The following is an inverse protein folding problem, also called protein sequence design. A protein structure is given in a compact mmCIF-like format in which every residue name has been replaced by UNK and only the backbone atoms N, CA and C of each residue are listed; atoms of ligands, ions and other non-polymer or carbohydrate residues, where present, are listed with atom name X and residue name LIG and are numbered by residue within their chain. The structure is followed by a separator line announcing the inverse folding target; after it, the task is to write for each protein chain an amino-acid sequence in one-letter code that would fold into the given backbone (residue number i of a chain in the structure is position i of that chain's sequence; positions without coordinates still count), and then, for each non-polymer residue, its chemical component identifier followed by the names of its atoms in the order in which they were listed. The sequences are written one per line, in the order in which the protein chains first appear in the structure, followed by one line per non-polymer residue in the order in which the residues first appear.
data_IF_114385567855
#
_entry.id   IF_114385567855
#
_cell.length_a   1.000
_cell.length_b   1.000
_cell.length_c   1.000
_cell.angle_alpha   90.00
_cell.angle_beta   90.00
_cell.angle_gamma   90.00
#
_symmetry.space_group_name_H-M   'P 1'
#
loop_
_entity.id
_entity.type
_entity.pdbx_description
1 polymer ?
#
# COMPACT_ATOMS: atom_id res chain seq x y z
N UNK A 1 -6.96 3.22 5.52
CA UNK A 1 -6.01 3.50 6.75
C UNK A 1 -6.78 2.70 7.51
N UNK A 2 -6.00 1.64 8.27
CA UNK A 2 -6.56 0.81 9.71
C UNK A 2 -5.44 1.11 10.61
N UNK A 3 -6.11 0.75 12.11
CA UNK A 3 -4.80 0.86 12.94
C UNK A 3 -4.60 -0.47 13.64
N UNK A 4 -3.33 -0.69 14.74
CA UNK A 4 -3.46 -1.75 15.20
C UNK A 4 -4.15 -2.21 16.33
N UNK A 5 -4.93 -0.92 16.88
CA UNK A 5 -5.73 -0.94 18.02
C UNK A 5 -7.18 -2.08 17.89
N UNK A 6 -7.73 -1.47 16.54
CA UNK A 6 -9.20 -1.99 16.73
C UNK A 6 -9.43 -2.14 15.22
N UNK A 7 -9.79 -3.59 14.81
CA UNK A 7 -10.65 -3.22 13.70
C UNK A 7 -11.29 -2.61 12.81
N UNK A 8 -12.68 -2.27 13.83
CA UNK A 8 -13.65 -1.08 13.98
C UNK A 8 -13.12 -0.07 13.97
N UNK A 9 -12.10 0.44 13.75
CA UNK A 9 -11.27 2.07 13.95
C UNK A 9 -11.56 2.29 12.15
N UNK A 10 -11.49 1.54 11.43
CA UNK A 10 -12.24 1.40 10.16
C UNK A 10 -13.26 2.53 9.89
N UNK A 11 -14.37 2.08 10.70
CA UNK A 11 -15.48 3.15 10.91
C UNK A 11 -15.95 4.48 11.52
N UNK A 12 -14.52 4.50 12.65
CA UNK A 12 -14.44 5.22 13.30
C UNK A 12 -13.29 6.61 12.80
N UNK A 13 -12.70 6.50 11.75
CA UNK A 13 -11.83 7.02 10.69
C UNK A 13 -12.92 7.81 9.49
N UNK A 14 -13.64 6.71 9.08
CA UNK A 14 -14.51 7.40 8.17
C UNK A 14 -15.97 8.19 8.37
N UNK A 15 -16.02 7.95 9.78
CA UNK A 15 -17.17 8.85 10.70
C UNK A 15 -16.44 10.46 11.06
N UNK A 16 -15.30 10.22 11.44
CA UNK A 16 -14.22 11.17 11.94
C UNK A 16 -13.57 12.27 10.82
N UNK A 17 -12.56 11.08 10.06
CA UNK A 17 -11.91 12.10 9.21
C UNK A 17 -11.88 11.51 7.84
N UNK A 18 -12.83 10.79 7.42
CA UNK A 18 -13.56 10.16 6.35
C UNK A 18 -14.03 11.24 4.90
N UNK A 19 -14.98 10.49 4.08
CA UNK A 19 -15.23 11.25 2.54
C UNK A 19 -16.74 11.80 3.72
N UNK A 20 -16.67 13.24 3.61
CA UNK A 20 -18.06 13.86 3.71
C UNK A 20 -18.04 14.25 5.04
N UNK A 21 -17.20 14.13 6.34
CA UNK A 21 -16.69 14.35 7.40
C UNK A 21 -16.85 15.71 7.43
N UNK A 22 -17.14 16.38 8.87
CA UNK A 22 -16.55 17.81 8.75
C UNK A 22 -15.29 18.12 8.46
N UNK A 23 -14.30 17.19 8.79
CA UNK A 23 -13.23 17.45 8.76
C UNK A 23 -12.53 17.75 7.43
N UNK A 24 -13.18 16.60 6.80
CA UNK A 24 -13.14 16.68 4.86
C UNK A 24 -13.28 17.95 4.16
N UNK A 25 -14.35 18.58 4.91
CA UNK A 25 -15.07 19.77 4.50
C UNK A 25 -14.38 20.74 5.19
N UNK A 26 -13.67 21.06 5.96
CA UNK A 26 -12.83 21.86 6.64
C UNK A 26 -10.89 22.11 5.81
N UNK A 27 -10.62 20.67 5.62
CA UNK A 27 -9.59 20.95 5.32
C UNK A 27 -8.99 20.20 3.69
N UNK A 28 -10.34 19.71 3.50
CA UNK A 28 -10.39 19.43 1.79
C UNK A 28 -9.57 18.38 1.26
N UNK A 29 -9.34 17.20 2.06
CA UNK A 29 -8.29 16.15 2.02
C UNK A 29 -9.21 14.60 3.45
N UNK A 30 -8.99 13.27 3.27
CA UNK A 30 -9.65 12.64 3.97
C UNK A 30 -9.19 11.41 3.90
N UNK A 31 -9.32 10.80 4.88
CA UNK A 31 -8.43 9.46 4.95
C UNK A 31 -9.82 8.19 5.12
N UNK A 32 -10.05 7.42 4.07
CA UNK A 32 -10.43 6.29 3.87
C UNK A 32 -10.46 5.34 4.82
N UNK A 33 -11.36 4.75 5.67
CA UNK A 33 -11.18 3.74 6.59
C UNK A 33 -11.00 2.48 5.79
N UNK A 34 -10.39 1.47 5.78
CA UNK A 34 -10.08 -0.13 5.55
C UNK A 34 -10.00 -1.31 6.15
N UNK A 35 -10.19 -2.71 5.56
CA UNK A 35 -9.49 -3.60 6.81
C UNK A 35 -8.37 -4.10 6.53
N UNK A 36 -7.64 -4.48 7.42
CA UNK A 36 -6.37 -4.87 7.27
C UNK A 36 -5.94 -5.91 5.84
N UNK A 37 -6.69 -6.49 5.61
CA UNK A 37 -7.21 -7.20 4.36
C UNK A 37 -7.51 -6.80 3.20
N UNK A 38 -7.74 -5.22 3.02
CA UNK A 38 -7.97 -4.66 2.13
C UNK A 38 -6.98 -4.86 0.49
N UNK A 39 -5.48 -4.68 1.24
CA UNK A 39 -4.58 -4.92 0.55
C UNK A 39 -3.76 -6.49 0.73
N UNK A 40 -3.71 -7.42 -0.29
CA UNK A 40 -1.99 -8.07 -0.42
C UNK A 40 -1.30 -7.84 -0.22
N UNK A 41 -0.44 -8.38 0.56
CA UNK A 41 0.73 -7.98 1.49
C UNK A 41 1.14 -9.13 1.35
N UNK A 42 2.91 -9.14 1.29
CA UNK A 42 3.96 -10.10 1.43
C UNK A 42 3.87 -11.04 2.80
N UNK A 43 4.20 -11.78 3.40
CA UNK A 43 4.77 -12.28 4.58
C UNK A 43 5.87 -11.35 5.27
N UNK A 44 5.72 -11.02 7.23
CA UNK A 44 6.05 -9.95 7.75
C UNK A 44 5.89 -8.44 7.10
N UNK A 45 5.20 -8.55 6.31
CA UNK A 45 4.91 -6.94 6.13
C UNK A 45 5.01 -5.87 7.21
N UNK A 46 4.64 -6.17 8.22
CA UNK A 46 4.18 -5.81 9.67
C UNK A 46 5.74 -5.15 10.31
N UNK A 47 6.28 -6.13 9.88
CA UNK A 47 7.69 -5.67 10.18
C UNK A 47 8.58 -4.58 10.17
N UNK A 48 7.85 -4.61 8.45
CA UNK A 48 9.10 -3.49 7.59
C UNK A 48 8.35 -1.92 7.51
N UNK A 49 7.29 -2.00 8.24
CA UNK A 49 6.31 -0.99 8.08
C UNK A 49 7.83 0.02 8.84
N UNK A 50 7.46 1.51 7.68
CA UNK A 50 8.41 2.72 7.98
C UNK A 50 7.78 3.90 8.44
N UNK A 51 7.95 3.74 9.57
CA UNK A 51 7.20 4.94 10.76
C UNK A 51 7.65 6.02 10.05
N UNK A 52 6.47 7.49 10.24
CA UNK A 52 7.28 7.90 9.49
C UNK A 52 6.24 9.60 10.97
N UNK A 53 7.34 10.35 11.37
CA UNK A 53 7.60 10.98 12.15
C UNK A 53 7.75 12.54 11.62
N UNK A 54 6.89 13.19 11.98
CA UNK A 54 7.30 14.65 11.15
C UNK A 54 6.33 15.56 12.11
N UNK A 55 7.02 16.87 11.80
CA UNK A 55 6.35 18.22 12.51
C UNK A 55 4.82 18.33 12.34
N UNK A 56 4.17 17.35 11.18
CA UNK A 56 2.80 17.62 10.61
C UNK A 56 2.47 16.20 11.49
N UNK A 57 3.09 15.56 11.66
CA UNK A 57 2.27 14.16 12.35
C UNK A 57 2.02 14.57 13.94
N UNK A 58 2.50 15.83 14.68
CA UNK A 58 2.06 16.23 16.28
C UNK A 58 2.97 14.41 17.16
N UNK A 59 2.09 14.19 18.06
CA UNK A 59 2.25 13.33 18.83
C UNK A 59 2.37 12.00 17.75
N UNK A 60 1.57 12.21 16.71
CA UNK A 60 1.61 10.88 16.51
C UNK A 60 2.35 10.14 15.37
N UNK A 61 2.05 8.87 14.86
CA UNK A 61 3.11 7.75 13.71
C UNK A 61 2.15 7.57 12.75
N UNK A 62 2.75 8.16 11.71
CA UNK A 62 2.20 6.81 10.48
C UNK A 62 3.13 6.14 10.33
N UNK A 63 2.26 4.85 9.88
CA UNK A 63 3.28 3.82 9.55
C UNK A 63 2.46 3.14 7.91
N UNK A 64 4.02 3.60 7.28
CA UNK A 64 3.68 3.60 5.83
C UNK A 64 4.28 2.52 5.29
N UNK A 65 3.86 1.33 4.27
CA UNK A 65 4.57 -0.01 3.89
C UNK A 65 5.51 0.75 3.26
N UNK A 66 6.40 -0.11 3.87
CA UNK A 66 8.18 -0.64 2.21
C UNK A 66 7.23 -0.47 0.96
N UNK A 67 8.11 0.37 0.31
CA UNK A 67 7.90 0.72 -0.78
C UNK A 67 7.55 -0.71 -1.98
N UNK A 68 8.46 -1.76 -1.96
CA UNK A 68 8.74 -3.30 -2.47
C UNK A 68 6.83 -4.10 -1.94
N UNK A 69 6.53 -3.61 -0.61
CA UNK A 69 5.50 -4.55 -0.23
C UNK A 69 4.14 -3.61 -0.99
N UNK A 70 4.27 -1.98 -0.83
CA UNK A 70 3.31 -1.50 -1.80
C UNK A 70 3.70 -1.69 -3.20
N UNK A 71 4.25 -2.13 -4.01
CA UNK A 71 4.62 -2.35 -5.50
C UNK A 71 3.46 -3.87 -5.23
N UNK A 72 3.85 -5.01 -4.57
CA UNK A 72 3.12 -6.29 -4.24
C UNK A 72 1.60 -5.59 -4.31
N UNK A 73 1.36 -4.84 -3.34
CA UNK A 73 -0.23 -4.54 -3.30
C UNK A 73 -0.74 -3.84 -4.50
N UNK A 74 0.28 -3.21 -5.09
CA UNK A 74 -0.34 -2.38 -6.99
C UNK A 74 -0.31 -3.58 -7.82
N UNK A 75 0.61 -4.23 -7.72
CA UNK A 75 0.56 -5.31 -9.29
C UNK A 75 -0.72 -6.55 -8.30
N UNK A 76 -0.71 -6.72 -7.69
CA UNK A 76 -1.70 -7.73 -7.11
C UNK A 76 -3.12 -7.16 -7.54
N UNK A 77 -3.51 -6.07 -7.46
CA UNK A 77 -4.48 -5.29 -7.85
C UNK A 77 -4.86 -4.79 -8.87
N UNK A 78 -3.75 -4.32 -9.81
CA UNK A 78 -3.53 -5.07 -11.07
C UNK A 78 -4.25 -3.85 -11.79
N UNK A 79 -4.57 -2.35 -11.33
CA UNK A 79 -5.33 -1.78 -12.28
C UNK A 79 -4.54 -1.02 -13.15
N UNK A 80 -4.69 -0.12 -13.84
CA UNK A 80 -4.16 0.13 -14.90
C UNK A 80 -2.84 1.93 -14.51
N UNK A 81 -3.47 2.61 -13.47
CA UNK A 81 -3.07 3.64 -12.85
C UNK A 81 -2.02 2.80 -11.82
N UNK A 82 -2.20 1.71 -11.61
CA UNK A 82 -1.34 0.95 -9.98
C UNK A 82 -0.26 0.49 -11.37
N UNK A 83 -0.15 -0.24 -12.24
CA UNK A 83 1.05 -0.74 -12.97
C UNK A 83 2.23 0.69 -13.36
N UNK A 84 1.08 1.74 -14.25
CA UNK A 84 1.93 3.05 -14.48
C UNK A 84 2.95 3.88 -12.86
N UNK A 85 1.91 3.87 -11.87
CA UNK A 85 2.70 3.65 -10.62
C UNK A 85 4.23 2.90 -10.45
N UNK A 86 4.46 1.48 -10.26
CA UNK A 86 4.95 0.35 -10.13
C UNK A 86 6.20 0.46 -11.59
N UNK A 87 6.18 1.14 -12.57
CA UNK A 87 6.83 1.74 -13.65
C UNK A 87 8.11 2.69 -13.19
N UNK A 88 7.19 3.79 -12.27
CA UNK A 88 7.20 4.98 -12.08
C UNK A 88 8.57 5.14 -10.70
N UNK A 89 8.00 4.27 -9.98
CA UNK A 89 8.86 3.76 -9.09
C UNK A 89 10.31 2.80 -9.26
N UNK A 90 10.23 1.58 -10.27
CA UNK A 90 11.80 0.82 -10.85
C UNK A 90 12.09 1.88 -11.71
N UNK A 91 11.73 2.66 -12.81
CA UNK A 91 12.71 4.04 -13.13
C UNK A 91 12.87 5.25 -12.52
N UNK A 92 12.78 5.16 -10.99
CA UNK A 92 13.33 5.93 -10.27
C UNK A 92 14.02 5.44 -9.33
N UNK A 93 14.38 4.12 -9.57
CA UNK A 93 15.38 3.63 -8.58
C UNK A 93 14.75 3.25 -7.16
N UNK A 94 13.56 3.92 -6.78
CA UNK A 94 12.87 3.76 -5.64
C UNK A 94 12.49 2.28 -5.25
N UNK A 95 11.89 1.28 -5.90
CA UNK A 95 12.13 -0.10 -5.92
C UNK A 95 12.91 -0.53 -6.76
N UNK A 96 13.26 -2.15 -6.18
CA UNK A 96 14.15 -3.02 -6.90
C UNK A 96 13.00 -4.36 -7.15
N UNK A 97 13.25 -4.46 -8.57
CA UNK A 97 12.33 -5.43 -9.40
C UNK A 97 12.66 -7.66 -9.00
N UNK A 98 14.00 -7.32 -8.40
CA UNK A 98 13.63 -8.40 -7.99
C UNK A 98 13.31 -8.82 -6.64
N UNK A 99 13.63 -7.44 -5.55
CA UNK A 99 12.77 -7.81 -4.27
C UNK A 99 11.40 -7.45 -4.61
N UNK A 100 11.36 -6.98 -5.33
CA UNK A 100 9.68 -7.07 -5.72
C UNK A 100 9.00 -8.50 -5.95
N UNK A 101 9.75 -8.97 -7.11
CA UNK A 101 9.49 -10.37 -7.42
C UNK A 101 9.28 -11.65 -6.31
N UNK A 102 10.81 -11.60 -5.49
CA UNK A 102 10.65 -12.29 -4.57
C UNK A 102 9.54 -12.11 -3.34
N UNK A 103 9.08 -10.77 -3.22
CA UNK A 103 7.81 -10.25 -1.84
C UNK A 103 7.10 -10.58 -2.87
N UNK A 104 6.48 -10.52 -4.12
CA UNK A 104 5.07 -10.99 -4.48
C UNK A 104 5.26 -13.00 -4.89
N UNK A 105 6.25 -13.66 -4.55
CA UNK A 105 6.38 -15.15 -4.29
C UNK A 105 6.11 -15.51 -2.67
N UNK A 106 6.47 -14.27 -2.05
CA UNK A 106 6.21 -14.39 -0.17
C UNK A 106 4.70 -13.85 0.37
N UNK A 107 3.62 -13.68 -1.06
CA UNK A 107 2.21 -13.01 -0.79
C UNK A 107 1.39 -14.31 -0.74
N UNK A 108 0.40 -14.00 -0.64
CA UNK A 108 -0.82 -14.53 -0.02
C UNK A 108 -1.29 -15.06 -1.68
N UNK A 109 -0.58 -14.31 -2.67
CA UNK A 109 -1.07 -14.81 -4.07
C UNK A 109 -0.58 -16.12 -4.31
N UNK A 110 -1.51 -16.63 -5.12
CA UNK A 110 -1.49 -18.44 -5.85
C UNK A 110 -1.61 -18.13 -7.03
N UNK A 111 -1.45 -19.04 -7.78
CA UNK A 111 -1.48 -19.45 -9.29
C UNK A 111 -1.87 -18.61 -10.13
N UNK A 112 -2.83 -18.70 -11.20
CA UNK A 112 -3.07 -17.60 -12.39
C UNK A 112 -2.74 -16.16 -11.48
N UNK A 113 -3.06 -15.38 -10.63
CA UNK A 113 -3.13 -13.57 -10.35
C UNK A 113 -1.90 -13.88 -9.71
N UNK A 114 -0.85 -14.56 -9.31
CA UNK A 114 0.48 -14.55 -9.05
C UNK A 114 1.31 -14.64 -10.31
N UNK A 115 1.10 -15.36 -10.82
CA UNK A 115 1.71 -15.43 -12.41
C UNK A 115 1.21 -14.15 -13.46
N UNK A 116 -0.17 -13.81 -12.90
CA UNK A 116 -0.28 -12.20 -13.85
C UNK A 116 0.93 -11.07 -13.01
N UNK A 117 0.64 -11.41 -11.75
CA UNK A 117 1.38 -10.06 -11.56
C UNK A 117 2.81 -10.23 -11.21
N UNK A 118 3.44 -11.45 -11.65
CA UNK A 118 5.12 -11.51 -11.99
C UNK A 118 5.03 -11.43 -13.78
N UNK A 119 3.91 -11.52 -14.35
CA UNK A 119 4.39 -10.93 -15.74
C UNK A 119 3.73 -9.42 -16.16
N UNK A 120 3.37 -9.06 -15.21
CA UNK A 120 3.15 -7.17 -14.96
C UNK A 120 4.58 -6.78 -14.74
N UNK A 121 5.24 -7.34 -13.75
CA UNK A 121 6.52 -6.83 -13.04
C UNK A 121 7.09 -6.94 -14.12
N UNK A 122 7.28 -8.51 -14.76
CA UNK A 122 8.40 -8.39 -15.96
C UNK A 122 8.37 -7.30 -16.95
N UNK A 123 7.32 -7.19 -17.62
CA UNK A 123 6.82 -6.14 -18.60
C UNK A 123 7.15 -4.61 -18.59
N UNK A 124 6.94 -4.40 -16.91
CA UNK A 124 7.78 -2.71 -16.65
C UNK A 124 9.13 -2.72 -15.93
N UNK A 125 9.94 -3.52 -15.76
CA UNK A 125 11.10 -3.46 -15.67
C UNK A 125 12.05 -3.14 -17.11
N UNK A 126 12.77 -2.27 -17.05
CA UNK A 126 13.70 -2.33 -18.45
C UNK A 126 14.69 -3.06 -18.65
N UNK A 127 15.04 -3.85 -18.94
CA UNK A 127 16.19 -4.80 -20.06
C UNK A 127 16.96 -3.98 -19.62
#
# INVERSE_FOLDING_TARGET
MFTFRHPDDADLIDGSIGEGSPFHQTFGYYAHGVAETTAILPAGWKIRLIPVRNQNTGTGCGLCLEVHDLAVAKLAAGREKDCSFVAALLLKKLANAAMVESRLRESSLSGERLELALARLKRLTPG
#
